data_IF_795401018161
#
_entry.id   IF_795401018161
#
_cell.length_a   1.000
_cell.length_b   1.000
_cell.length_c   1.000
_cell.angle_alpha   90.00
_cell.angle_beta   90.00
_cell.angle_gamma   90.00
#
_symmetry.space_group_name_H-M   'P 1'
#
loop_
_entity.id
_entity.type
_entity.pdbx_description
1 polymer ?
#
# COMPACT_ATOMS: atom_id res chain seq x y z
N UNK A 1 -1.84 -4.67 -19.46
CA UNK A 1 -2.78 -5.69 -20.37
C UNK A 1 -4.24 -5.20 -20.25
N UNK A 2 -4.94 -4.71 -18.81
CA UNK A 2 -6.82 -4.34 -18.73
C UNK A 2 -6.40 -2.90 -19.86
N UNK A 3 -5.97 -1.91 -19.81
CA UNK A 3 -6.06 -0.82 -20.08
C UNK A 3 -5.55 -1.03 -21.66
N UNK A 4 -4.42 -1.47 -22.12
CA UNK A 4 -4.75 -2.07 -23.36
C UNK A 4 -5.52 -3.25 -24.65
N UNK A 5 -6.06 -3.91 -23.56
CA UNK A 5 -7.69 -4.85 -24.25
C UNK A 5 -8.73 -3.43 -24.16
N UNK A 6 -8.95 -2.61 -22.71
CA UNK A 6 -9.98 -1.45 -22.76
C UNK A 6 -9.45 -0.58 -23.90
N UNK A 7 -8.58 0.35 -24.43
CA UNK A 7 -7.94 1.06 -25.33
C UNK A 7 -8.57 0.08 -27.23
N UNK A 8 -8.08 -1.11 -27.12
CA UNK A 8 -8.60 -2.17 -28.52
C UNK A 8 -10.00 -1.74 -28.35
N UNK A 9 -10.66 -2.22 -27.50
CA UNK A 9 -12.20 -2.15 -27.50
C UNK A 9 -12.93 -0.95 -27.95
N UNK A 10 -12.18 0.17 -27.38
CA UNK A 10 -12.64 1.62 -27.95
C UNK A 10 -12.32 1.70 -29.14
N UNK A 11 -11.07 1.41 -30.02
CA UNK A 11 -10.92 2.02 -30.95
C UNK A 11 -12.18 0.83 -32.22
N UNK A 12 -12.30 -0.06 -31.95
CA UNK A 12 -12.96 -1.46 -32.41
C UNK A 12 -14.50 -0.86 -32.17
N UNK A 13 -14.87 -0.11 -31.21
CA UNK A 13 -16.21 0.30 -31.51
C UNK A 13 -16.35 1.62 -31.98
N UNK A 14 -14.97 2.52 -32.07
CA UNK A 14 -15.34 3.89 -32.70
C UNK A 14 -15.37 3.73 -33.83
N UNK A 15 -14.66 2.36 -34.76
CA UNK A 15 -14.46 2.16 -36.15
C UNK A 15 -16.02 1.44 -36.53
N UNK A 16 -16.71 0.38 -35.39
CA UNK A 16 -18.03 -0.19 -36.30
C UNK A 16 -18.72 1.20 -36.08
N UNK A 17 -18.61 1.86 -35.23
CA UNK A 17 -19.74 2.76 -34.83
C UNK A 17 -19.94 3.60 -36.17
N UNK A 18 -18.53 4.19 -36.91
CA UNK A 18 -18.89 4.87 -38.18
C UNK A 18 -19.24 4.67 -38.98
N UNK A 19 -19.05 3.35 -39.21
CA UNK A 19 -19.32 2.44 -40.45
C UNK A 19 -20.91 1.92 -40.11
N UNK A 20 -21.56 2.20 -39.20
CA UNK A 20 -23.14 1.47 -38.70
C UNK A 20 -23.36 0.56 -38.86
N UNK A 21 -22.23 -0.54 -38.57
CA UNK A 21 -22.03 -2.07 -38.40
C UNK A 21 -22.22 -2.03 -36.53
N UNK A 22 -22.67 -3.50 -36.78
CA UNK A 22 -23.34 -4.27 -35.39
C UNK A 22 -21.77 -4.40 -35.33
N UNK A 23 -21.36 -4.28 -33.48
CA UNK A 23 -20.19 -4.34 -32.87
C UNK A 23 -20.06 -5.99 -32.49
N UNK A 24 -18.88 -6.13 -33.07
CA UNK A 24 -18.46 -7.80 -32.78
C UNK A 24 -17.20 -7.55 -31.68
N UNK A 25 -16.88 -7.59 -30.53
CA UNK A 25 -15.51 -7.73 -30.07
C UNK A 25 -14.90 -9.19 -30.51
N UNK A 26 -14.08 -8.99 -30.97
CA UNK A 26 -12.98 -10.35 -31.19
C UNK A 26 -12.48 -11.29 -29.98
N UNK A 27 -12.73 -12.45 -30.21
CA UNK A 27 -12.44 -13.54 -28.73
C UNK A 27 -10.91 -13.04 -28.10
N UNK A 28 -9.90 -12.79 -29.01
CA UNK A 28 -8.54 -12.50 -28.35
C UNK A 28 -8.67 -11.43 -27.12
N UNK A 29 -9.23 -10.39 -27.46
CA UNK A 29 -9.41 -9.60 -26.73
C UNK A 29 -10.18 -9.37 -25.48
N UNK A 30 -11.57 -10.27 -25.43
CA UNK A 30 -12.26 -10.93 -24.51
C UNK A 30 -11.37 -11.62 -23.46
N UNK A 31 -10.38 -12.32 -24.20
CA UNK A 31 -9.53 -13.78 -22.74
C UNK A 31 -8.24 -12.06 -22.83
N UNK A 32 -7.84 -11.76 -23.60
CA UNK A 32 -6.98 -10.86 -22.26
C UNK A 32 -7.49 -10.07 -21.26
N UNK A 33 -8.66 -9.58 -21.89
CA UNK A 33 -9.42 -8.36 -20.59
C UNK A 33 -9.94 -9.73 -19.53
N UNK A 34 -10.05 -10.73 -19.69
CA UNK A 34 -10.58 -11.86 -18.33
C UNK A 34 -9.24 -12.02 -18.23
N UNK A 35 -8.30 -12.52 -18.50
CA UNK A 35 -6.99 -12.96 -17.93
C UNK A 35 -6.39 -12.02 -17.00
N UNK A 36 -6.57 -10.56 -17.90
CA UNK A 36 -5.98 -9.77 -17.21
C UNK A 36 -6.52 -9.34 -15.89
N UNK A 37 -7.85 -9.34 -15.91
CA UNK A 37 -8.76 -9.46 -14.51
C UNK A 37 -8.51 -10.46 -13.61
N UNK A 38 -8.02 -12.04 -14.15
CA UNK A 38 -7.98 -12.52 -12.89
C UNK A 38 -6.74 -12.16 -12.45
N UNK A 39 -5.76 -12.17 -13.13
CA UNK A 39 -4.35 -11.68 -12.27
C UNK A 39 -4.59 -10.46 -11.66
N UNK A 40 -5.30 -9.46 -12.02
CA UNK A 40 -5.26 -8.13 -11.18
C UNK A 40 -5.75 -8.72 -9.52
N UNK A 41 -6.90 -9.46 -10.06
CA UNK A 41 -7.85 -10.18 -8.95
C UNK A 41 -6.65 -10.91 -7.66
N UNK A 42 -5.87 -11.51 -8.41
CA UNK A 42 -4.58 -12.15 -7.54
C UNK A 42 -3.66 -11.68 -6.94
N UNK A 43 -2.95 -10.93 -7.54
CA UNK A 43 -2.38 -9.37 -7.81
C UNK A 43 -3.11 -8.79 -6.53
N UNK A 44 -4.11 -8.26 -6.20
CA UNK A 44 -4.75 -8.04 -4.75
C UNK A 44 -4.75 -8.05 -3.55
N UNK A 45 -5.09 -9.71 -4.17
CA UNK A 45 -5.31 -10.54 -3.05
C UNK A 45 -3.31 -10.81 -2.34
N UNK A 46 -2.60 -10.86 -3.38
CA UNK A 46 -1.24 -11.17 -2.80
C UNK A 46 -0.44 -9.79 -1.89
N UNK A 47 -0.82 -9.11 -2.92
CA UNK A 47 -0.25 -7.28 -2.17
C UNK A 47 -1.36 -7.22 -0.73
N UNK A 48 -2.28 -7.54 -1.10
CA UNK A 48 -3.18 -7.46 0.72
C UNK A 48 -2.19 -7.70 1.95
N UNK A 49 -2.27 -6.83 2.77
CA UNK A 49 -1.11 -6.83 4.32
C UNK A 49 -2.07 -8.38 5.23
N UNK A 50 -1.38 -9.04 5.45
CA UNK A 50 -1.60 -9.90 6.36
C UNK A 50 -2.30 -9.60 7.34
N UNK A 51 -3.87 -10.11 7.61
CA UNK A 51 -4.67 -9.67 8.70
C UNK A 51 -3.78 -9.96 10.52
N UNK A 52 -4.04 -8.58 11.03
CA UNK A 52 -3.78 -8.12 12.26
C UNK A 52 -4.61 -9.06 13.35
N UNK A 53 -4.27 -9.57 14.32
CA UNK A 53 -4.92 -10.37 15.02
C UNK A 53 -6.09 -9.37 15.54
N UNK A 54 -7.47 -10.18 15.86
CA UNK A 54 -8.46 -9.03 16.45
C UNK A 54 -7.92 -9.01 17.84
N UNK A 55 -7.85 -9.80 18.73
CA UNK A 55 -7.43 -10.15 20.10
C UNK A 55 -6.23 -9.00 20.89
N UNK A 56 -6.58 -8.26 20.97
CA UNK A 56 -5.61 -6.69 21.51
C UNK A 56 -4.07 -6.82 21.89
N UNK A 57 -4.06 -8.25 22.89
CA UNK A 57 -2.90 -8.75 23.69
C UNK A 57 -2.27 -9.08 22.78
N UNK A 58 -2.63 -10.02 21.84
CA UNK A 58 -1.69 -10.78 20.90
C UNK A 58 -1.23 -9.67 19.45
N UNK A 59 -2.44 -8.59 19.33
CA UNK A 59 -1.67 -7.87 18.51
C UNK A 59 -0.48 -6.97 19.07
N UNK A 60 -0.71 -6.47 19.91
CA UNK A 60 0.37 -6.20 21.19
C UNK A 60 1.48 -6.79 21.13
N UNK A 61 1.80 -8.11 21.62
CA UNK A 61 2.73 -8.74 21.34
C UNK A 61 3.47 -8.98 20.14
N UNK A 62 2.65 -9.19 19.29
CA UNK A 62 3.47 -9.43 17.97
C UNK A 62 4.17 -8.04 17.05
N UNK A 63 3.37 -7.05 17.46
CA UNK A 63 4.17 -6.08 17.08
C UNK A 63 5.16 -5.48 17.85
N UNK A 64 5.45 -5.65 19.26
CA UNK A 64 6.29 -5.64 20.15
C UNK A 64 7.48 -6.83 19.58
N UNK A 65 7.52 -7.80 18.84
CA UNK A 65 8.32 -8.98 18.60
C UNK A 65 8.78 -8.30 17.12
N UNK A 66 8.34 -7.37 16.03
CA UNK A 66 8.59 -6.93 15.19
C UNK A 66 9.43 -5.84 15.33
N UNK A 67 9.63 -5.43 16.50
CA UNK A 67 10.37 -4.14 16.75
C UNK A 67 9.42 -2.67 16.62
N UNK A 68 8.57 -2.58 16.36
CA UNK A 68 7.38 -1.53 15.77
C UNK A 68 6.35 -1.47 17.00
N UNK A 69 6.93 -0.30 18.24
CA UNK A 69 5.98 -0.51 19.57
C UNK A 69 5.04 0.75 19.18
N UNK A 70 3.97 0.41 19.33
CA UNK A 70 2.54 1.32 19.12
C UNK A 70 2.58 2.20 20.06
N UNK A 71 2.85 2.14 20.90
CA UNK A 71 2.75 2.63 21.91
C UNK A 71 4.23 3.43 22.27
N UNK A 72 5.23 3.29 21.67
CA UNK A 72 6.55 4.07 21.83
C UNK A 72 6.56 5.59 22.66
N UNK A 73 5.29 6.31 22.13
CA UNK A 73 5.00 7.63 22.35
C UNK A 73 4.83 7.73 23.80
N UNK A 74 3.95 6.46 24.64
CA UNK A 74 3.45 6.38 25.74
C UNK A 74 5.06 6.26 26.79
N UNK A 75 6.23 5.70 26.07
CA UNK A 75 7.50 5.00 26.59
C UNK A 75 8.14 6.37 27.21
N UNK A 76 8.10 7.20 25.83
CA UNK A 76 8.99 8.29 25.68
C UNK A 76 8.50 9.65 26.43
N UNK A 77 7.05 9.96 26.16
CA UNK A 77 6.16 10.78 27.25
C UNK A 77 6.98 12.41 26.17
N UNK A 78 6.63 12.64 25.48
CA UNK A 78 7.68 13.69 25.05
C UNK A 78 7.09 14.95 26.03
N UNK A 79 6.01 15.33 26.08
CA UNK A 79 5.41 16.34 27.17
C UNK A 79 6.44 16.29 28.48
N UNK A 80 6.63 15.09 28.89
CA UNK A 80 7.42 15.20 30.03
C UNK A 80 8.91 15.23 29.95
N UNK A 81 9.23 15.35 28.92
CA UNK A 81 10.79 15.70 29.16
C UNK A 81 11.34 16.56 29.72
N UNK A 82 12.28 16.23 30.37
CA UNK A 82 12.85 17.20 31.00
C UNK A 82 13.99 17.92 30.03
N UNK A 83 13.51 19.49 29.76
CA UNK A 83 14.25 20.37 28.83
C UNK A 83 15.83 20.80 29.58
N UNK A 84 15.29 21.00 30.59
CA UNK A 84 16.72 21.57 31.04
C UNK A 84 18.23 20.36 31.41
N UNK A 85 17.72 19.29 31.68
CA UNK A 85 18.60 18.03 31.46
C UNK A 85 18.99 17.54 30.77
N UNK A 86 18.01 17.73 29.07
CA UNK A 86 18.52 17.74 27.67
C UNK A 86 19.57 18.51 27.38
N UNK A 87 18.88 19.87 27.40
CA UNK A 87 20.26 20.76 26.97
C UNK A 87 21.37 20.56 28.26
N UNK A 88 21.75 20.50 29.18
CA UNK A 88 22.62 20.30 29.84
C UNK A 88 23.12 18.95 29.21
N UNK A 89 23.12 18.06 28.88
CA UNK A 89 23.60 16.96 28.43
C UNK A 89 24.28 16.86 26.81
N UNK A 90 23.29 18.14 26.08
CA UNK A 90 23.83 18.42 24.66
C UNK A 90 25.10 18.82 24.85
N UNK A 91 25.12 19.88 25.78
CA UNK A 91 26.02 20.46 26.14
C UNK A 91 27.36 19.87 26.45
N UNK A 92 27.81 19.28 27.09
CA UNK A 92 28.59 18.66 27.95
C UNK A 92 28.69 17.52 26.45
N UNK A 93 28.00 17.13 25.72
CA UNK A 93 28.61 16.27 24.82
C UNK A 93 29.33 17.04 23.34
N UNK A 94 28.74 18.48 23.07
CA UNK A 94 29.69 18.98 22.95
C UNK A 94 30.85 19.39 22.88
N UNK A 95 30.99 19.59 24.14
CA UNK A 95 32.34 20.08 25.17
C UNK A 95 33.30 18.81 24.63
N UNK A 96 32.70 17.53 25.00
CA UNK A 96 33.46 16.32 24.87
C UNK A 96 33.96 16.33 23.75
N UNK A 97 33.75 16.57 22.67
CA UNK A 97 33.33 16.55 21.21
C UNK A 97 34.78 17.29 20.63
N UNK A 98 34.90 18.56 21.09
CA UNK A 98 35.86 19.72 21.22
C UNK A 98 37.16 19.29 21.41
#
# INVERSE_FOLDING_TARGET
MLFHGGYSVHEIVSLMKSIDQEVKIPIDVILEVILSLIIFCIERVFFAEKLQPISYSKYINAKKESGDLIHSILDHRPGFIDIRQKRRKYKSLKEKQS
#
